data_IF_641000552529
#
_entry.id   IF_641000552529
#
_cell.length_a   1.000
_cell.length_b   1.000
_cell.length_c   1.000
_cell.angle_alpha   90.00
_cell.angle_beta   90.00
_cell.angle_gamma   90.00
#
_symmetry.space_group_name_H-M   'P 1'
#
loop_
_entity.id
_entity.type
_entity.pdbx_description
1 polymer ?
#
# COMPACT_ATOMS: atom_id res chain seq x y z
N UNK A 1 11.30 14.09 61.55
CA UNK A 1 11.03 14.43 59.93
C UNK A 1 10.89 13.79 58.66
N UNK A 2 9.43 14.24 57.69
CA UNK A 2 8.48 13.54 57.49
C UNK A 2 9.66 14.15 55.48
N UNK A 3 10.07 13.04 55.32
CA UNK A 3 10.54 12.94 53.73
C UNK A 3 9.55 13.43 52.46
N UNK A 4 9.32 14.16 51.91
CA UNK A 4 8.78 14.58 50.81
C UNK A 4 8.93 13.91 49.65
N UNK A 5 8.89 12.55 48.89
CA UNK A 5 9.51 11.91 47.75
C UNK A 5 8.36 12.80 46.88
N UNK A 6 8.87 13.91 46.02
CA UNK A 6 8.91 14.05 44.62
C UNK A 6 8.52 13.69 43.70
N UNK A 7 7.27 12.78 43.27
CA UNK A 7 7.03 11.87 42.26
C UNK A 7 7.09 12.68 40.85
N UNK A 8 8.47 12.35 40.59
CA UNK A 8 8.52 13.33 39.16
C UNK A 8 7.79 11.94 38.16
N UNK A 9 6.73 12.20 37.31
CA UNK A 9 6.34 11.27 36.82
C UNK A 9 6.50 12.11 35.64
N UNK A 10 7.63 11.46 35.11
CA UNK A 10 8.00 11.90 33.24
C UNK A 10 6.84 11.22 32.27
N UNK A 11 5.38 11.38 31.84
CA UNK A 11 4.56 10.97 30.68
C UNK A 11 5.42 11.38 29.75
N UNK A 12 6.58 10.40 28.77
CA UNK A 12 6.43 10.00 27.98
C UNK A 12 5.16 10.03 26.46
N UNK A 13 4.72 11.64 26.75
CA UNK A 13 3.78 11.56 25.46
C UNK A 13 5.13 10.90 23.98
N UNK A 14 4.69 10.24 24.19
CA UNK A 14 4.85 9.07 22.55
C UNK A 14 3.47 9.68 22.03
N UNK A 15 3.45 10.99 21.58
CA UNK A 15 2.99 11.49 20.37
C UNK A 15 2.68 10.51 19.20
N UNK A 16 1.42 9.61 19.09
CA UNK A 16 0.87 8.76 18.00
C UNK A 16 0.45 10.02 17.39
N UNK A 17 1.52 10.61 16.65
CA UNK A 17 1.29 11.61 15.13
C UNK A 17 0.49 10.55 14.70
N UNK A 18 -1.07 10.60 14.51
CA UNK A 18 -1.62 10.55 13.31
C UNK A 18 -0.87 10.52 11.98
N UNK A 19 -0.44 9.37 11.16
CA UNK A 19 0.11 9.01 10.18
C UNK A 19 -0.46 10.11 9.58
N UNK A 20 -0.39 11.25 9.30
CA UNK A 20 -1.37 11.83 8.22
C UNK A 20 -0.60 11.07 6.70
N UNK A 21 -0.96 9.92 6.05
CA UNK A 21 -1.08 9.21 5.23
C UNK A 21 -1.37 10.36 4.22
N UNK A 22 -0.30 11.53 3.89
CA UNK A 22 -0.39 12.55 2.95
C UNK A 22 -0.43 12.15 2.08
N UNK A 23 -2.08 12.27 1.22
CA UNK A 23 -2.71 11.63 0.17
C UNK A 23 -1.95 12.57 -0.51
N UNK A 24 -1.08 12.16 -1.84
CA UNK A 24 0.26 12.54 -3.15
C UNK A 24 -1.10 13.67 -3.35
N UNK A 25 -0.31 15.05 -3.34
CA UNK A 25 -1.29 16.13 -4.11
C UNK A 25 -1.69 15.84 -5.94
N UNK A 26 -1.06 15.01 -6.44
CA UNK A 26 -1.07 14.53 -7.56
C UNK A 26 -1.21 13.20 -8.04
N UNK A 27 -3.00 12.58 -7.86
CA UNK A 27 -3.21 11.19 -8.24
C UNK A 27 -3.67 11.09 -9.22
N UNK A 28 -2.83 10.58 -10.61
CA UNK A 28 -3.30 10.13 -11.91
C UNK A 28 -4.20 8.79 -11.50
N UNK A 29 -5.41 8.94 -11.80
CA UNK A 29 -6.42 8.10 -12.03
C UNK A 29 -6.04 7.34 -13.00
N UNK A 30 -5.54 6.15 -13.04
CA UNK A 30 -4.98 4.97 -14.22
C UNK A 30 -6.40 4.54 -14.66
N UNK A 31 -7.54 4.45 -13.64
CA UNK A 31 -8.90 3.87 -14.27
C UNK A 31 -9.48 4.76 -15.51
N UNK A 32 -9.43 6.11 -16.14
CA UNK A 32 -9.74 6.90 -16.39
C UNK A 32 -9.18 6.51 -18.27
N UNK A 33 -8.31 5.84 -18.37
CA UNK A 33 -8.07 4.93 -19.70
C UNK A 33 -8.02 3.98 -19.30
N UNK A 34 -7.93 3.27 -21.40
CA UNK A 34 -7.96 1.94 -21.29
C UNK A 34 -6.07 1.56 -21.22
N UNK A 35 -5.35 2.09 -21.67
CA UNK A 35 -4.01 2.25 -21.30
C UNK A 35 -3.83 2.21 -19.65
N UNK A 36 -4.04 3.15 -19.21
CA UNK A 36 -4.11 3.16 -17.97
C UNK A 36 -4.72 2.15 -16.77
N UNK A 37 -6.14 1.96 -17.49
CA UNK A 37 -6.67 0.55 -17.11
C UNK A 37 -5.50 -1.22 -16.78
N UNK A 38 -5.11 -1.10 -18.16
CA UNK A 38 -3.78 -2.31 -18.69
C UNK A 38 -2.73 -2.35 -17.48
N UNK A 39 -2.10 -0.82 -17.29
CA UNK A 39 -1.17 -0.52 -16.52
C UNK A 39 -1.37 -1.08 -15.19
N UNK A 40 -2.36 -0.95 -14.39
CA UNK A 40 -3.44 -1.13 -13.25
C UNK A 40 -3.37 -2.47 -13.20
N UNK A 41 -4.24 -3.00 -13.92
CA UNK A 41 -3.77 -4.58 -13.68
C UNK A 41 -2.99 -5.51 -13.94
N UNK A 42 -2.23 -4.95 -14.73
CA UNK A 42 -0.81 -5.77 -14.66
C UNK A 42 -0.13 -5.80 -13.65
N UNK A 43 -0.12 -4.34 -13.09
CA UNK A 43 0.41 -3.57 -11.27
C UNK A 43 0.42 -4.44 -10.27
N UNK A 44 -1.32 -4.80 -10.58
CA UNK A 44 -1.83 -5.68 -9.91
C UNK A 44 -1.57 -7.21 -9.37
N UNK A 45 -1.76 -7.78 -10.86
CA UNK A 45 -1.23 -9.26 -11.13
C UNK A 45 0.32 -9.32 -10.50
N UNK A 46 1.14 -8.47 -10.74
CA UNK A 46 2.50 -8.48 -10.50
C UNK A 46 2.46 -8.63 -8.99
N UNK A 47 1.83 -7.00 -8.27
CA UNK A 47 1.82 -7.08 -6.45
C UNK A 47 0.85 -8.45 -6.27
N UNK A 48 0.51 -8.94 -6.27
CA UNK A 48 -0.40 -9.87 -5.87
C UNK A 48 0.67 -11.29 -5.85
N UNK A 49 1.22 -11.42 -6.96
CA UNK A 49 2.01 -12.24 -7.25
C UNK A 49 3.78 -12.16 -6.42
N UNK A 50 3.86 -11.36 -6.22
CA UNK A 50 5.20 -10.92 -5.16
C UNK A 50 4.43 -11.19 -3.84
N UNK A 51 3.49 -10.87 -3.46
CA UNK A 51 2.46 -10.82 -2.29
C UNK A 51 2.36 -12.32 -1.84
N UNK A 52 1.77 -13.14 -2.50
CA UNK A 52 1.70 -14.93 -2.26
C UNK A 52 2.92 -15.78 -2.39
N UNK A 53 4.00 -15.01 -3.30
CA UNK A 53 5.49 -15.67 -3.12
C UNK A 53 6.18 -15.58 -1.36
N UNK A 54 5.95 -13.55 -0.97
CA UNK A 54 6.66 -13.61 0.09
C UNK A 54 6.07 -13.95 1.59
N UNK A 55 4.51 -14.30 1.31
CA UNK A 55 3.58 -14.68 2.48
C UNK A 55 3.33 -16.07 2.99
N UNK A 56 3.52 -16.97 1.85
CA UNK A 56 3.35 -18.19 1.93
C UNK A 56 1.55 -18.66 2.83
N UNK A 57 0.95 -17.45 2.63
CA UNK A 57 -0.51 -17.15 3.20
C UNK A 57 -1.61 -17.88 2.51
N UNK A 58 -2.52 -18.38 3.31
CA UNK A 58 -3.76 -18.47 2.71
C UNK A 58 -4.09 -18.19 1.65
N UNK A 59 -4.86 -18.98 0.57
CA UNK A 59 -4.80 -18.44 -0.58
C UNK A 59 -5.76 -17.29 -0.84
N UNK A 60 -5.21 -16.20 -0.89
CA UNK A 60 -5.36 -14.93 -1.58
C UNK A 60 -5.55 -14.83 -2.79
N UNK A 61 -7.09 -15.18 -3.49
CA UNK A 61 -7.53 -14.86 -5.38
C UNK A 61 -7.40 -13.05 -5.31
N UNK A 62 -6.75 -12.96 -5.90
CA UNK A 62 -6.97 -11.29 -6.26
C UNK A 62 -7.87 -11.23 -7.37
N UNK A 63 -9.14 -10.60 -7.60
CA UNK A 63 -9.58 -10.42 -9.00
C UNK A 63 -9.11 -8.58 -9.41
N UNK A 64 -7.66 -8.87 -10.05
CA UNK A 64 -7.10 -7.85 -10.86
C UNK A 64 -8.14 -6.91 -11.91
N UNK A 65 -9.25 -7.87 -12.40
CA UNK A 65 -10.29 -7.05 -13.28
C UNK A 65 -11.01 -5.78 -12.86
N UNK A 66 -11.73 -6.28 -11.47
CA UNK A 66 -12.71 -5.76 -10.54
C UNK A 66 -12.10 -4.69 -9.74
N UNK A 67 -11.25 -3.32 -10.27
CA UNK A 67 -10.42 -2.53 -9.22
C UNK A 67 -11.65 -1.19 -9.13
N UNK A 68 -11.27 -0.77 -8.31
CA UNK A 68 -12.62 0.41 -7.78
C UNK A 68 -11.50 1.40 -7.69
N UNK A 69 -9.92 1.54 -7.20
CA UNK A 69 -9.51 2.95 -6.95
C UNK A 69 -8.29 2.01 -7.75
N UNK A 70 -7.63 2.44 -8.79
CA UNK A 70 -5.89 2.44 -9.32
C UNK A 70 -5.71 4.52 -9.64
N UNK A 71 -4.46 4.25 -8.44
CA UNK A 71 -3.95 5.95 -8.49
C UNK A 71 -2.30 5.87 -9.24
N UNK A 72 -1.90 6.72 -9.48
CA UNK A 72 -0.01 6.15 -9.81
C UNK A 72 0.07 7.80 -9.43
N UNK A 73 1.43 7.63 -8.78
CA UNK A 73 1.99 8.85 -8.33
C UNK A 73 3.77 8.64 -9.13
N UNK A 74 4.45 9.83 -9.54
CA UNK A 74 6.10 9.32 -9.94
C UNK A 74 6.50 10.63 -9.11
N UNK A 75 7.60 10.00 -8.39
CA UNK A 75 8.72 10.65 -7.28
C UNK A 75 10.23 10.80 -8.28
N UNK A 76 10.55 12.09 -8.13
CA UNK A 76 11.69 11.43 -8.48
C UNK A 76 12.93 11.60 -6.94
N UNK A 77 13.89 10.33 -7.10
CA UNK A 77 14.39 10.45 -6.04
C UNK A 77 15.84 11.15 -6.38
N UNK A 78 16.76 11.27 -5.20
CA UNK A 78 18.04 12.02 -5.72
C UNK A 78 18.96 10.87 -6.28
N UNK A 79 20.12 11.50 -7.27
CA UNK A 79 20.44 11.08 -8.25
C UNK A 79 20.18 9.95 -9.43
N UNK A 80 18.61 10.83 -9.72
CA UNK A 80 17.94 10.37 -11.14
C UNK A 80 17.15 9.48 -11.31
N UNK A 81 17.65 8.94 -10.02
CA UNK A 81 16.44 7.80 -10.05
C UNK A 81 14.71 8.43 -9.77
N UNK A 82 13.81 7.41 -10.56
CA UNK A 82 12.47 7.71 -10.55
C UNK A 82 12.06 6.28 -9.71
N UNK A 83 10.91 6.66 -8.84
CA UNK A 83 10.09 5.82 -8.14
C UNK A 83 8.59 6.38 -8.26
N UNK A 84 8.02 5.31 -9.01
CA UNK A 84 6.95 5.06 -9.39
C UNK A 84 6.06 4.28 -8.45
N UNK A 85 4.86 4.62 -7.78
CA UNK A 85 4.18 4.41 -6.95
C UNK A 85 2.82 4.01 -7.39
N UNK A 86 1.43 2.79 -7.06
CA UNK A 86 0.90 2.75 -8.11
C UNK A 86 0.20 2.01 -6.68
N UNK A 87 -0.82 3.09 -6.18
CA UNK A 87 -1.90 2.43 -4.79
C UNK A 87 -3.18 1.75 -5.99
N UNK A 88 -3.46 0.49 -5.40
CA UNK A 88 -4.41 -0.10 -5.62
C UNK A 88 -5.82 -0.38 -4.78
N UNK A 89 -6.91 -0.62 -5.19
CA UNK A 89 -7.92 -1.04 -4.41
C UNK A 89 -8.55 -2.00 -5.11
N UNK A 90 -9.24 -3.27 -4.78
CA UNK A 90 -9.94 -3.98 -5.14
C UNK A 90 -10.11 -5.26 -4.64
N UNK A 91 -11.17 -5.72 -5.04
CA UNK A 91 -12.07 -7.30 -4.50
C UNK A 91 -11.27 -8.65 -4.98
N UNK A 92 -11.00 -9.25 -3.44
CA UNK A 92 -10.51 -10.70 -3.89
C UNK A 92 -11.38 -11.52 -3.10
N UNK A 93 -10.49 -12.45 -3.04
CA UNK A 93 -11.38 -14.00 -1.99
C UNK A 93 -10.00 -14.30 -0.93
N UNK A 94 -10.53 -14.31 0.40
CA UNK A 94 -9.50 -15.31 1.30
C UNK A 94 -10.53 -16.15 1.81
N UNK A 95 -9.98 -17.42 1.56
CA UNK A 95 -10.44 -18.97 2.20
C UNK A 95 -11.88 -18.76 1.88
N UNK A 96 -12.70 -18.63 0.16
CA UNK A 96 -14.04 -18.84 -0.01
C UNK A 96 -14.84 -17.12 0.18
N UNK A 97 -13.98 -16.29 1.34
CA UNK A 97 -14.77 -15.21 1.65
C UNK A 97 -14.56 -14.13 0.99
N UNK A 98 -15.03 -12.89 0.59
CA UNK A 98 -14.77 -11.72 -0.34
C UNK A 98 -13.91 -10.83 0.89
N UNK A 99 -13.20 -10.06 0.43
CA UNK A 99 -11.93 -9.46 1.17
C UNK A 99 -12.15 -8.28 -0.24
N UNK A 100 -11.78 -7.04 0.99
CA UNK A 100 -11.50 -5.46 -0.15
C UNK A 100 -9.80 -5.90 0.30
N UNK A 101 -8.86 -5.50 -0.87
CA UNK A 101 -7.01 -5.58 -0.84
C UNK A 101 -7.16 -4.11 -1.04
N UNK A 102 -6.64 -3.35 -0.45
CA UNK A 102 -5.97 -1.95 -0.97
C UNK A 102 -4.00 -2.65 -0.69
N UNK A 103 -3.14 -2.14 -1.66
CA UNK A 103 -1.72 -2.17 -1.66
C UNK A 103 -1.42 -0.90 -2.53
N UNK A 104 -0.23 -1.09 -2.66
CA UNK A 104 0.70 0.11 -2.83
C UNK A 104 1.82 -0.76 -3.58
N UNK A 105 2.01 -0.77 -4.92
CA UNK A 105 3.10 -1.58 -5.74
C UNK A 105 4.17 -0.31 -6.30
N UNK A 106 4.82 -0.64 -5.82
CA UNK A 106 6.59 -0.06 -5.79
C UNK A 106 7.45 -0.38 -7.27
N UNK A 107 7.67 0.87 -8.01
CA UNK A 107 8.70 0.43 -9.38
C UNK A 107 9.70 1.75 -9.12
N UNK A 108 11.14 1.35 -8.91
CA UNK A 108 12.44 2.33 -8.80
C UNK A 108 13.06 2.04 -9.52
N UNK A 109 13.21 2.84 -10.76
CA UNK A 109 14.05 2.24 -11.72
C UNK A 109 15.52 3.71 -11.85
N UNK A 110 16.65 3.02 -11.49
CA UNK A 110 17.52 4.04 -11.17
C UNK A 110 19.00 3.92 -12.29
N UNK A 111 19.04 4.19 -13.66
CA UNK A 111 19.84 3.99 -15.06
C UNK A 111 19.12 2.70 -15.19
N UNK A 112 20.04 1.76 -15.09
CA UNK A 112 20.03 0.24 -15.64
C UNK A 112 19.26 -0.78 -14.75
N UNK A 113 19.08 -0.82 -13.23
CA UNK A 113 18.74 -0.79 -12.48
C UNK A 113 16.96 -0.56 -11.84
N UNK A 114 16.55 -1.78 -12.22
CA UNK A 114 15.08 -1.44 -11.73
C UNK A 114 14.66 -2.64 -10.45
N UNK A 115 14.22 -2.09 -9.26
CA UNK A 115 13.65 -2.86 -8.42
C UNK A 115 11.73 -2.99 -8.05
N UNK A 116 11.27 -3.76 -7.96
CA UNK A 116 10.02 -4.07 -8.11
C UNK A 116 9.82 -4.51 -6.28
N UNK A 117 8.75 -3.93 -5.77
CA UNK A 117 8.14 -4.49 -4.11
C UNK A 117 6.65 -4.05 -4.17
N UNK A 118 6.13 -4.76 -3.02
CA UNK A 118 4.54 -4.01 -2.33
C UNK A 118 4.77 -3.60 -1.38
N UNK A 119 4.72 -2.55 -0.83
CA UNK A 119 5.27 -1.15 -0.19
C UNK A 119 4.29 -1.44 1.27
N UNK A 120 3.07 -1.34 0.96
CA UNK A 120 2.16 -1.79 2.11
C UNK A 120 0.90 -2.51 1.70
N UNK A 121 0.07 -3.10 2.31
CA UNK A 121 -0.89 -4.22 1.75
C UNK A 121 -1.49 -4.43 3.20
N UNK A 122 -3.12 -4.05 2.88
CA UNK A 122 -4.39 -3.95 3.63
C UNK A 122 -5.30 -4.80 3.12
N UNK A 123 -5.56 -6.18 4.17
CA UNK A 123 -6.52 -7.14 3.50
C UNK A 123 -8.09 -6.53 4.72
N UNK A 124 -9.45 -6.40 4.00
CA UNK A 124 -10.26 -5.76 5.23
C UNK A 124 -11.36 -7.40 4.71
N UNK A 125 -11.78 -7.75 5.88
CA UNK A 125 -13.08 -8.66 5.35
C UNK A 125 -14.44 -7.96 5.40
N UNK A 126 -14.96 -7.80 4.22
CA UNK A 126 -16.34 -7.72 4.39
C UNK A 126 -17.22 -7.89 5.58
N UNK A 127 -16.92 -7.85 6.77
CA UNK A 127 -18.20 -8.05 8.06
C UNK A 127 -19.20 -7.62 7.44
N UNK A 128 -20.04 -8.21 6.92
CA UNK A 128 -21.38 -7.87 7.03
C UNK A 128 -21.32 -7.86 8.37
N UNK A 129 -22.01 -6.94 9.02
CA UNK A 129 -23.16 -7.50 10.36
C UNK A 129 -24.14 -7.58 10.38
#
# INVERSE_FOLDING_TARGET
>A
MAFIIRLIIVVLLAATMPSIQSNPVNQNSLLTSHKGREIARKSCETACTLYRSATNSNPIICNCNMMEKATMQTKLMDGNGILVEIYLRFLGTMNGLRVEISLTFCTKVNGHDKKIWVKDIKIVHDREL
#
